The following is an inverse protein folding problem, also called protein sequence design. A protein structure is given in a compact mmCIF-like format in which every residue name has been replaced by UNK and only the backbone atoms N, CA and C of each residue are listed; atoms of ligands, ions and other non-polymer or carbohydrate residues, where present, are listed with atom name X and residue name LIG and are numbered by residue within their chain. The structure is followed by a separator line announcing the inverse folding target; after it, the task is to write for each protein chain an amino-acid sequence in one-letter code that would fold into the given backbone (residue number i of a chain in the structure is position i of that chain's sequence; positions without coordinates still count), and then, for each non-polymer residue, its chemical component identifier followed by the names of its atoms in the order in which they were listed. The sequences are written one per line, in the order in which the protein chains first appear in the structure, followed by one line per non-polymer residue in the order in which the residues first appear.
data_IF_287287193223
#
_entry.id   IF_287287193223
#
_cell.length_a   1.000
_cell.length_b   1.000
_cell.length_c   1.000
_cell.angle_alpha   90.00
_cell.angle_beta   90.00
_cell.angle_gamma   90.00
#
_symmetry.space_group_name_H-M   'P 1'
#
loop_
_entity.id
_entity.type
_entity.pdbx_description
1 polymer ?
#
# COMPACT_ATOMS: atom_id res chain seq x y z
N UNK A 1 -26.72 5.26 -10.39
CA UNK A 1 -26.05 4.86 -9.30
C UNK A 1 -25.83 5.98 -8.12
N UNK A 2 -26.55 5.52 -7.05
CA UNK A 2 -26.20 6.11 -5.56
C UNK A 2 -25.18 6.58 -5.38
N UNK A 3 -24.58 7.65 -5.41
CA UNK A 3 -23.01 8.02 -4.79
C UNK A 3 -22.83 8.31 -3.26
N UNK A 4 -22.30 7.82 -2.64
CA UNK A 4 -22.00 7.47 -1.55
C UNK A 4 -20.74 8.96 -1.08
N UNK A 5 -21.23 9.64 0.26
CA UNK A 5 -20.45 10.55 0.81
C UNK A 5 -19.04 9.96 1.64
N UNK A 6 -18.08 10.94 1.20
CA UNK A 6 -16.63 10.59 1.60
C UNK A 6 -16.88 9.96 3.15
N UNK A 7 -17.66 10.97 3.95
CA UNK A 7 -17.42 10.23 5.46
C UNK A 7 -18.37 8.98 6.12
N UNK A 8 -19.55 8.88 5.04
CA UNK A 8 -20.22 7.60 5.20
C UNK A 8 -18.74 6.37 4.94
N UNK A 9 -18.47 6.60 3.55
CA UNK A 9 -17.17 5.59 3.13
C UNK A 9 -16.06 5.57 4.66
N UNK A 10 -15.48 6.79 4.78
CA UNK A 10 -14.51 6.22 6.11
C UNK A 10 -15.01 6.19 7.27
N UNK A 11 -16.54 6.18 7.42
CA UNK A 11 -16.75 5.21 8.81
C UNK A 11 -17.15 3.55 8.39
N UNK A 12 -17.72 3.43 7.13
CA UNK A 12 -17.93 2.18 7.00
C UNK A 12 -16.56 1.23 7.12
N UNK A 13 -15.39 1.84 6.83
CA UNK A 13 -14.16 1.62 6.14
C UNK A 13 -13.76 0.69 7.56
N UNK A 14 -13.49 2.17 8.68
CA UNK A 14 -13.40 2.37 10.06
C UNK A 14 -14.05 1.05 10.82
N UNK A 15 -15.25 1.22 11.09
CA UNK A 15 -16.28 0.26 11.12
C UNK A 15 -15.56 -1.48 10.93
N UNK A 16 -15.36 -1.22 9.26
CA UNK A 16 -14.75 -2.62 9.06
C UNK A 16 -13.68 -3.11 9.76
N UNK A 17 -12.21 -1.92 9.82
CA UNK A 17 -11.47 -2.29 10.49
C UNK A 17 -11.58 -2.10 11.97
N UNK A 18 -12.00 -1.81 12.89
CA UNK A 18 -12.41 -2.17 13.88
C UNK A 18 -13.50 -3.56 14.37
N UNK A 19 -14.28 -4.04 13.44
CA UNK A 19 -14.51 -5.43 13.54
C UNK A 19 -13.42 -6.15 13.37
N UNK A 20 -12.36 -6.08 12.17
CA UNK A 20 -11.18 -7.00 12.28
C UNK A 20 -9.99 -7.02 13.20
N UNK A 21 -10.37 -5.63 14.04
CA UNK A 21 -9.17 -5.76 15.57
C UNK A 21 -9.91 -6.69 16.14
N UNK A 22 -11.30 -6.49 16.71
CA UNK A 22 -12.48 -7.31 17.59
C UNK A 22 -11.84 -9.41 16.95
N UNK A 23 -12.12 -9.13 16.05
CA UNK A 23 -12.35 -10.53 15.49
C UNK A 23 -10.77 -11.32 15.33
N UNK A 24 -10.07 -10.35 15.45
CA UNK A 24 -8.38 -10.99 15.76
C UNK A 24 -7.86 -10.93 17.11
N UNK A 25 -8.99 -10.95 18.41
CA UNK A 25 -8.22 -10.58 19.69
C UNK A 25 -7.55 -9.24 19.53
N UNK A 26 -7.23 -8.25 18.86
CA UNK A 26 -6.99 -7.18 19.26
C UNK A 26 -5.33 -7.60 17.76
N UNK A 27 -5.34 -8.14 16.73
CA UNK A 27 -4.18 -8.67 15.85
C UNK A 27 -3.40 -10.22 16.68
N UNK A 28 -3.81 -10.51 17.63
CA UNK A 28 -3.20 -11.03 18.03
C UNK A 28 -3.33 -12.80 17.45
N UNK A 29 -4.79 -13.12 16.84
CA UNK A 29 -5.30 -14.21 16.41
C UNK A 29 -4.84 -13.77 14.53
N UNK A 30 -4.19 -14.37 14.37
CA UNK A 30 -3.81 -14.49 12.43
C UNK A 30 -5.38 -14.90 11.89
N UNK A 31 -5.96 -13.66 11.68
CA UNK A 31 -7.33 -14.56 10.35
C UNK A 31 -6.17 -13.73 8.97
N UNK A 32 -6.46 -14.53 8.17
CA UNK A 32 -5.83 -13.85 6.85
C UNK A 32 -7.37 -13.03 6.32
N UNK A 33 -8.45 -13.59 6.48
CA UNK A 33 -9.78 -13.35 5.40
C UNK A 33 -9.80 -11.88 6.31
N UNK A 34 -10.10 -11.87 7.80
CA UNK A 34 -10.60 -11.20 8.79
C UNK A 34 -9.57 -9.75 8.32
N UNK A 35 -8.24 -9.56 8.70
CA UNK A 35 -7.13 -9.60 8.46
C UNK A 35 -6.97 -8.03 6.71
N UNK A 36 -8.07 -9.09 6.07
CA UNK A 36 -7.65 -8.08 4.60
C UNK A 36 -8.96 -7.93 4.09
N UNK A 37 -10.23 -7.76 4.74
CA UNK A 37 -11.57 -7.47 4.50
C UNK A 37 -11.20 -6.08 4.29
N UNK A 38 -11.47 -5.73 5.45
CA UNK A 38 -11.24 -3.68 5.39
C UNK A 38 -10.16 -3.13 3.72
N UNK A 39 -9.68 -3.83 3.23
CA UNK A 39 -9.27 -2.93 2.13
C UNK A 39 -9.97 -3.16 0.79
N UNK A 40 -10.27 -4.60 1.00
CA UNK A 40 -10.77 -5.18 -0.10
C UNK A 40 -13.06 -4.49 0.22
N UNK A 41 -13.17 -4.15 0.79
CA UNK A 41 -14.00 -3.29 1.66
C UNK A 41 -14.23 -2.10 1.07
N UNK A 42 -12.82 -1.00 1.63
CA UNK A 42 -12.50 0.19 0.54
C UNK A 42 -12.63 0.01 -0.93
N UNK A 43 -12.11 -0.90 -1.53
CA UNK A 43 -12.17 -1.18 -2.68
C UNK A 43 -13.35 -0.87 -3.76
N UNK A 44 -14.10 -1.60 -3.17
CA UNK A 44 -15.66 -2.11 -3.74
C UNK A 44 -16.21 -0.62 -3.24
N UNK A 45 -16.09 0.48 -2.49
CA UNK A 45 -16.37 1.79 -1.66
C UNK A 45 -15.81 2.65 -2.53
N UNK A 46 -14.62 2.46 -3.34
CA UNK A 46 -13.82 3.55 -4.34
C UNK A 46 -15.22 3.81 -5.25
N UNK A 47 -15.67 2.52 -6.07
CA UNK A 47 -16.26 2.07 -7.16
C UNK A 47 -17.53 3.44 -6.96
N UNK A 48 -18.14 3.37 -5.51
CA UNK A 48 -18.82 4.69 -5.80
C UNK A 48 -19.15 6.06 -5.20
N UNK A 49 -17.82 6.82 -5.41
CA UNK A 49 -16.87 8.18 -4.96
C UNK A 49 -17.20 8.56 -6.17
N UNK A 50 -16.88 10.17 -6.47
CA UNK A 50 -16.77 11.27 -7.05
C UNK A 50 -15.72 11.53 -8.08
N UNK A 51 -14.23 10.03 -7.77
CA UNK A 51 -13.52 10.18 -8.42
C UNK A 51 -13.76 10.06 -9.98
N UNK A 52 -12.36 10.50 -10.66
CA UNK A 52 -12.64 10.30 -12.29
C UNK A 52 -12.64 9.03 -12.97
N UNK A 53 -13.16 8.55 -13.72
CA UNK A 53 -13.35 7.43 -14.04
C UNK A 53 -11.97 6.14 -14.51
N UNK A 54 -10.97 6.91 -14.85
CA UNK A 54 -10.03 6.21 -14.86
C UNK A 54 -9.44 6.07 -13.26
N UNK A 55 -8.91 6.81 -12.63
CA UNK A 55 -8.41 6.74 -11.41
C UNK A 55 -9.34 6.09 -10.78
N UNK A 56 -10.55 5.97 -10.54
CA UNK A 56 -11.66 5.40 -9.83
C UNK A 56 -11.31 3.69 -9.77
N UNK A 57 -11.32 3.04 -10.95
CA UNK A 57 -10.99 2.08 -11.52
C UNK A 57 -9.50 1.42 -11.25
N UNK A 58 -8.05 2.57 -11.33
CA UNK A 58 -7.25 2.10 -10.95
C UNK A 58 -7.46 1.82 -9.73
N UNK A 59 -7.50 2.76 -8.97
CA UNK A 59 -7.50 2.54 -7.32
C UNK A 59 -8.23 1.55 -6.80
N UNK A 60 -9.51 1.58 -7.57
CA UNK A 60 -10.58 0.22 -7.12
C UNK A 60 -9.59 -1.12 -6.82
N UNK A 61 -8.98 -1.03 -8.05
CA UNK A 61 -8.43 -2.70 -8.74
C UNK A 61 -7.04 -2.74 -7.92
N UNK A 62 -6.49 -1.48 -7.39
CA UNK A 62 -5.03 -1.52 -6.41
C UNK A 62 -5.45 -2.39 -5.07
N UNK A 63 -6.09 -1.53 -4.87
CA UNK A 63 -6.68 -1.78 -3.45
C UNK A 63 -7.56 -3.34 -3.29
N UNK A 64 -8.14 -3.85 -4.60
CA UNK A 64 -8.49 -5.67 -4.30
C UNK A 64 -7.21 -6.17 -4.47
N UNK A 65 -6.30 -5.82 -5.46
CA UNK A 65 -5.08 -6.72 -5.23
C UNK A 65 -4.43 -6.75 -4.02
N UNK A 66 -4.06 -5.46 -3.58
CA UNK A 66 -3.62 -5.53 -2.44
C UNK A 66 -4.40 -6.27 -0.84
N UNK A 67 -5.52 -6.05 -1.00
CA UNK A 67 -6.48 -7.24 -0.04
C UNK A 67 -5.96 -8.39 -0.47
N UNK A 68 -6.08 -8.97 -1.61
CA UNK A 68 -6.29 -10.82 -1.95
C UNK A 68 -4.35 -10.58 -2.31
N UNK A 69 -3.67 -9.73 -2.20
CA UNK A 69 -2.01 -9.93 -1.92
C UNK A 69 -1.69 -10.20 -0.41
N UNK A 70 -2.13 -9.78 0.13
CA UNK A 70 -1.93 -9.92 1.64
C UNK A 70 -2.71 -10.97 2.41
N UNK A 71 -4.39 -10.92 2.01
CA UNK A 71 -4.34 -12.48 2.30
C UNK A 71 -4.38 -13.66 1.64
N UNK A 72 -4.07 -13.98 0.41
CA UNK A 72 -3.19 -14.89 0.00
C UNK A 72 -1.34 -15.19 0.86
N UNK A 73 -1.09 -13.87 0.71
CA UNK A 73 0.05 -13.94 1.69
C UNK A 73 0.43 -14.85 3.21
N UNK A 74 -0.87 -14.75 4.12
CA UNK A 74 -0.94 -15.70 4.75
C UNK A 74 -1.62 -16.97 5.19
N UNK A 75 -2.84 -17.30 4.15
CA UNK A 75 -3.58 -18.17 3.85
C UNK A 75 -2.55 -18.90 2.84
N UNK A 76 -1.73 -18.94 1.76
CA UNK A 76 -1.21 -19.85 1.57
C UNK A 76 0.45 -19.23 1.08
N UNK A 77 0.99 -20.13 2.23
CA UNK A 77 2.53 -19.58 2.45
C UNK A 77 3.47 -20.04 1.24
N UNK A 78 2.90 -21.35 0.90
CA UNK A 78 3.41 -21.90 -0.11
C UNK A 78 3.48 -21.64 -1.93
N UNK A 79 2.90 -20.36 -2.15
CA UNK A 79 2.83 -19.72 -2.96
C UNK A 79 3.29 -18.22 -2.97
N UNK A 80 4.57 -18.04 -2.39
CA UNK A 80 4.76 -16.71 -2.17
C UNK A 80 5.40 -16.04 -3.28
N UNK A 81 5.66 -16.77 -4.66
CA UNK A 81 6.01 -15.70 -5.97
C UNK A 81 4.60 -15.41 -6.41
N UNK A 82 3.66 -15.94 -6.25
CA UNK A 82 1.93 -15.72 -6.62
C UNK A 82 1.80 -14.64 -5.87
N UNK A 83 1.66 -14.80 -4.51
CA UNK A 83 1.19 -13.62 -3.21
C UNK A 83 2.28 -12.45 -3.77
N UNK A 84 3.39 -12.38 -3.65
CA UNK A 84 4.17 -11.27 -4.03
C UNK A 84 3.71 -10.43 -5.35
N UNK A 85 3.53 -11.02 -6.15
CA UNK A 85 3.19 -10.19 -7.35
C UNK A 85 2.00 -9.54 -7.58
N UNK A 86 0.78 -9.81 -6.41
CA UNK A 86 -0.05 -8.93 -6.77
C UNK A 86 0.03 -8.15 -5.54
N UNK A 87 1.16 -7.80 -4.66
CA UNK A 87 1.32 -6.91 -3.95
C UNK A 87 1.94 -6.09 -5.07
N UNK A 88 3.02 -6.34 -6.11
CA UNK A 88 3.62 -5.72 -6.76
C UNK A 88 2.93 -5.05 -7.72
N UNK A 89 1.87 -5.76 -8.52
CA UNK A 89 0.59 -5.13 -9.47
C UNK A 89 -0.34 -4.06 -9.05
N UNK A 90 -0.43 -4.29 -7.61
CA UNK A 90 -1.33 -3.59 -6.91
C UNK A 90 -0.74 -1.87 -6.95
N UNK A 91 0.73 -2.00 -6.74
CA UNK A 91 1.08 -0.70 -6.53
C UNK A 91 1.28 -0.06 -8.28
N UNK A 92 1.58 -1.17 -8.85
CA UNK A 92 2.02 -0.56 -10.85
C UNK A 92 0.84 -0.14 -10.74
N UNK A 93 -0.15 -0.35 -10.94
CA UNK A 93 -1.83 0.11 -11.39
C UNK A 93 -2.02 1.36 -10.41
N UNK A 94 -1.72 1.46 -8.60
CA UNK A 94 -1.65 2.23 -7.59
C UNK A 94 -1.25 3.10 -8.74
N UNK A 95 0.47 3.39 -9.11
CA UNK A 95 1.29 4.55 -9.55
C UNK A 95 0.14 5.50 -11.04
N UNK A 96 0.07 4.29 -11.85
CA UNK A 96 -0.70 4.22 -12.73
C UNK A 96 -2.03 5.61 -12.71
N UNK A 97 -2.35 5.33 -11.37
CA UNK A 97 -3.25 6.11 -11.52
C UNK A 97 -3.48 7.80 -10.46
N UNK A 98 -1.83 7.93 -10.56
CA UNK A 98 -1.88 9.50 -10.41
C UNK A 98 -0.57 10.48 -10.90
N UNK A 99 0.20 9.00 -11.47
CA UNK A 99 1.52 9.65 -12.39
C UNK A 99 0.75 10.77 -13.71
N UNK A 100 -0.36 10.78 -13.88
CA UNK A 100 -0.59 12.12 -14.74
C UNK A 100 -1.08 13.47 -13.77
N UNK A 101 -0.88 13.15 -12.73
CA UNK A 101 -0.39 14.65 -11.13
C UNK A 101 0.46 15.02 -11.15
N UNK A 102 1.64 14.50 -11.96
CA UNK A 102 3.44 14.95 -12.08
C UNK A 102 3.55 16.07 -12.96
N UNK A 103 4.43 17.02 -12.53
CA UNK A 103 4.97 18.15 -13.46
C UNK A 103 6.29 18.13 -13.46
N UNK A 104 6.87 18.06 -12.43
CA UNK A 104 8.50 17.58 -12.37
C UNK A 104 9.02 16.78 -10.90
N UNK A 105 9.93 16.08 -11.88
CA UNK A 105 10.41 15.08 -10.51
C UNK A 105 11.12 15.95 -9.47
N UNK A 106 11.63 15.95 -8.59
CA UNK A 106 12.01 15.99 -7.04
C UNK A 106 13.56 14.64 -6.96
N UNK A 107 14.29 15.35 -7.70
CA UNK A 107 15.34 14.27 -7.53
C UNK A 107 16.27 13.88 -6.49
N UNK A 108 16.02 14.46 -5.17
CA UNK A 108 16.31 14.42 -3.89
C UNK A 108 15.34 12.68 -2.98
N UNK A 109 14.61 13.16 -3.50
CA UNK A 109 13.31 12.31 -2.92
C UNK A 109 13.74 10.87 -3.72
N UNK A 110 13.83 11.08 -4.84
CA UNK A 110 13.95 9.44 -5.28
C UNK A 110 15.82 9.07 -4.82
N UNK A 111 16.77 9.94 -4.65
CA UNK A 111 17.96 9.20 -4.25
C UNK A 111 18.09 8.62 -2.91
N UNK A 112 17.07 9.59 -1.88
CA UNK A 112 16.72 9.16 -0.33
C UNK A 112 16.06 7.79 -0.56
N UNK A 113 14.76 7.41 -1.29
CA UNK A 113 14.14 6.18 -1.50
C UNK A 113 14.84 4.80 -2.21
N UNK A 114 15.48 5.59 -3.68
CA UNK A 114 16.49 4.50 -3.88
C UNK A 114 17.68 4.04 -3.10
N UNK A 115 18.36 4.48 -2.45
CA UNK A 115 18.93 4.41 -1.39
C UNK A 115 18.51 3.95 -0.18
N UNK A 116 17.66 3.76 0.45
CA UNK A 116 16.73 3.38 1.02
C UNK A 116 16.41 1.42 0.89
N UNK A 117 15.73 1.78 -0.68
CA UNK A 117 15.51 -0.08 -1.13
C UNK A 117 16.84 -0.29 -1.43
N UNK A 118 18.01 -0.01 -1.87
CA UNK A 118 18.59 -0.77 -2.19
C UNK A 118 19.83 -1.33 -0.80
N UNK A 119 19.53 -0.52 0.39
CA UNK A 119 20.43 -1.15 1.91
C UNK A 119 19.11 -2.14 2.29
N UNK A 120 17.47 -1.93 1.42
CA UNK A 120 17.17 -3.01 2.60
C UNK A 120 16.97 -4.14 1.79
N UNK A 121 17.15 -3.89 0.55
CA UNK A 121 17.38 -5.23 -0.56
C UNK A 121 18.56 -5.75 -0.40
N UNK A 122 19.80 -5.24 -0.11
CA UNK A 122 20.78 -5.77 0.44
C UNK A 122 21.13 -6.55 1.76
N UNK A 123 20.36 -5.75 2.76
CA UNK A 123 20.40 -6.53 4.07
C UNK A 123 19.33 -7.53 4.12
N UNK A 124 18.24 -7.34 3.61
CA UNK A 124 16.86 -8.37 3.95
C UNK A 124 17.04 -9.46 2.61
N UNK A 125 17.52 -9.67 1.39
CA UNK A 125 17.29 -10.47 0.66
C UNK A 125 18.56 -11.02 0.01
N UNK A 126 20.00 -10.50 0.39
CA UNK A 126 20.58 -10.91 -0.31
C UNK A 126 21.12 -12.45 0.04
N UNK A 127 21.43 -12.85 0.83
CA UNK A 127 21.61 -14.23 1.09
C UNK A 127 20.86 -15.08 0.34
N UNK A 128 19.15 -14.82 0.32
CA UNK A 128 18.23 -15.38 -0.06
C UNK A 128 18.11 -15.61 -1.68
N UNK A 129 18.88 -14.57 -2.20
CA UNK A 129 19.06 -14.70 -3.58
C UNK A 129 19.17 -15.67 -4.41
N UNK A 130 20.00 -16.69 -3.86
CA UNK A 130 20.65 -17.98 -4.45
C UNK A 130 19.52 -19.28 -4.53
N UNK A 131 18.60 -19.21 -3.19
CA UNK A 131 17.92 -20.21 -3.11
C UNK A 131 16.16 -19.81 -3.31
N UNK A 132 15.64 -18.43 -3.41
CA UNK A 132 14.62 -17.79 -4.04
C UNK A 132 14.50 -16.87 -5.13
N UNK A 133 15.38 -16.93 -6.22
CA UNK A 133 15.66 -16.13 -6.98
C UNK A 133 14.50 -15.17 -7.47
N UNK A 134 13.51 -16.01 -8.05
CA UNK A 134 11.82 -15.13 -9.05
C UNK A 134 11.41 -14.36 -6.94
N UNK A 135 10.89 -15.12 -6.17
CA UNK A 135 10.38 -14.20 -5.19
C UNK A 135 11.21 -13.14 -5.19
N UNK A 136 12.55 -13.03 -4.83
CA UNK A 136 13.61 -11.86 -4.56
C UNK A 136 13.31 -10.88 -5.70
N UNK A 137 12.92 -11.06 -6.53
CA UNK A 137 13.14 -10.29 -7.94
C UNK A 137 11.78 -9.43 -7.73
N UNK A 138 10.42 -9.90 -7.01
CA UNK A 138 9.46 -10.09 -7.25
C UNK A 138 9.41 -8.85 -6.26
N UNK A 139 9.91 -9.25 -5.02
CA UNK A 139 9.78 -8.39 -3.52
C UNK A 139 10.49 -7.18 -3.78
N UNK A 140 12.07 -7.39 -4.69
CA UNK A 140 12.78 -6.08 -4.62
C UNK A 140 12.10 -5.00 -5.57
N UNK A 141 11.67 -5.62 -6.91
CA UNK A 141 10.66 -4.76 -7.89
C UNK A 141 9.55 -4.16 -6.75
N UNK A 142 8.74 -4.94 -6.05
CA UNK A 142 7.86 -3.86 -5.21
C UNK A 142 8.48 -2.63 -4.32
N UNK A 143 9.72 -3.16 -3.33
CA UNK A 143 10.15 -2.03 -2.88
C UNK A 143 10.45 -0.67 -3.93
N UNK A 144 10.91 -0.90 -5.09
CA UNK A 144 11.31 -0.07 -5.89
C UNK A 144 10.63 0.58 -6.41
N UNK A 145 9.10 -0.01 -6.70
CA UNK A 145 8.11 0.59 -7.40
C UNK A 145 7.54 1.56 -6.07
N UNK A 146 7.27 1.03 -4.74
CA UNK A 146 6.81 1.96 -4.02
C UNK A 146 7.90 3.20 -3.35
N UNK A 147 9.00 2.84 -3.50
CA UNK A 147 10.15 3.80 -3.35
C UNK A 147 10.09 5.09 -5.01
N UNK A 148 10.08 4.76 -5.92
CA UNK A 148 8.76 5.42 -7.04
C UNK A 148 7.83 6.39 -6.73
N UNK A 149 6.77 5.59 -6.01
CA UNK A 149 5.41 6.46 -5.55
C UNK A 149 6.05 7.18 -4.44
N UNK A 150 6.25 7.14 -3.81
CA UNK A 150 6.66 7.79 -2.41
C UNK A 150 7.58 8.85 -3.16
N UNK A 151 8.66 8.71 -4.08
CA UNK A 151 9.04 9.84 -5.13
C UNK A 151 8.49 10.93 -5.23
N UNK A 152 7.76 10.70 -6.22
CA UNK A 152 6.81 10.79 -6.86
C UNK A 152 5.45 11.95 -6.07
N UNK A 153 4.97 10.99 -5.23
CA UNK A 153 4.09 11.75 -3.97
C UNK A 153 4.75 12.97 -3.68
N UNK A 154 6.57 12.75 -2.90
CA UNK A 154 7.01 14.41 -2.57
C UNK A 154 7.21 15.34 -3.73
N UNK A 155 7.37 14.62 -4.82
CA UNK A 155 7.08 15.56 -5.91
C UNK A 155 6.63 16.78 -6.49
N UNK A 156 5.26 15.60 -6.38
CA UNK A 156 3.98 16.88 -6.50
C UNK A 156 3.58 17.62 -5.33
N UNK A 157 3.87 17.35 -3.65
CA UNK A 157 3.80 17.99 -3.18
C UNK A 157 4.42 19.05 -2.89
N UNK A 158 6.19 19.15 -3.23
CA UNK A 158 6.79 20.04 -3.09
C UNK A 158 6.68 21.27 -5.14
N UNK A 159 6.41 20.38 -5.74
CA UNK A 159 6.10 21.22 -7.39
C UNK A 159 4.53 21.54 -7.70
N UNK A 160 3.94 21.04 -6.74
CA UNK A 160 2.56 21.00 -7.17
C UNK A 160 1.78 20.00 -8.09
N UNK A 161 0.91 19.94 -8.81
CA UNK A 161 0.37 19.20 -9.90
C UNK A 161 -0.75 19.82 -10.91
N UNK A 162 -0.77 19.54 -11.95
CA UNK A 162 -1.44 19.79 -13.31
C UNK A 162 -3.17 20.02 -12.54
N UNK A 163 -3.28 19.08 -11.37
CA UNK A 163 -4.74 19.58 -11.12
C UNK A 163 -5.45 20.07 -9.89
N UNK A 164 -6.48 20.45 -9.58
CA UNK A 164 -6.90 21.58 -8.58
C UNK A 164 -6.76 20.99 -7.00
N UNK A 165 -6.62 22.00 -6.31
CA UNK A 165 -6.38 21.40 -4.68
C UNK A 165 -5.66 20.17 -4.45
N UNK A 166 -4.19 20.48 -4.73
CA UNK A 166 -3.33 18.98 -4.79
C UNK A 166 -2.19 19.08 -3.50
N UNK A 167 -2.08 20.19 -3.19
CA UNK A 167 -0.82 20.11 -1.75
C UNK A 167 -1.16 19.41 -0.92
N UNK A 168 -2.48 19.22 0.03
CA UNK A 168 -2.85 18.92 1.10
C UNK A 168 -3.11 17.38 0.88
N UNK A 169 -4.10 17.08 -0.41
CA UNK A 169 -3.97 15.75 -1.05
C UNK A 169 -2.52 14.79 -1.16
N UNK A 170 -1.27 15.65 -1.76
CA UNK A 170 -0.62 14.71 -1.95
C UNK A 170 -0.04 14.46 -0.89
N UNK A 171 0.28 15.06 -0.10
CA UNK A 171 0.85 15.34 1.65
C UNK A 171 0.49 14.04 2.12
N UNK A 172 -0.80 13.95 2.04
CA UNK A 172 -1.87 12.31 2.60
C UNK A 172 -1.16 11.62 2.01
N UNK A 173 -0.88 11.66 0.95
CA UNK A 173 -0.54 10.48 -0.09
C UNK A 173 0.89 9.81 0.11
N UNK A 174 1.76 11.14 0.49
CA UNK A 174 2.74 10.56 0.98
C UNK A 174 3.27 10.12 2.56
N UNK A 175 2.11 10.70 3.30
CA UNK A 175 2.51 9.87 4.32
C UNK A 175 1.87 8.48 4.22
N UNK A 176 0.83 8.25 3.46
CA UNK A 176 0.22 7.08 3.35
C UNK A 176 1.02 5.92 2.47
N UNK A 177 2.23 6.48 1.69
CA UNK A 177 3.26 5.82 1.43
C UNK A 177 3.96 5.15 2.39
N UNK A 178 4.37 6.31 3.50
CA UNK A 178 5.34 6.15 3.63
C UNK A 178 4.90 5.25 4.85
N UNK A 179 3.71 4.71 5.83
CA UNK A 179 3.44 3.69 6.64
C UNK A 179 3.29 2.64 5.92
N UNK A 180 2.67 2.80 4.67
CA UNK A 180 2.94 1.38 4.01
C UNK A 180 4.05 1.11 3.61
N UNK A 181 5.29 1.33 3.35
CA UNK A 181 6.81 1.18 3.43
C UNK A 181 6.91 0.38 4.66
N UNK A 182 6.44 1.39 5.62
CA UNK A 182 6.98 0.86 7.15
C UNK A 182 6.18 -0.29 7.21
N UNK A 183 5.01 -1.05 7.24
CA UNK A 183 4.57 -2.02 6.93
C UNK A 183 4.69 -3.35 6.20
N UNK A 184 5.26 -2.67 4.90
CA UNK A 184 6.01 -4.14 3.75
C UNK A 184 7.23 -4.63 4.69
N UNK A 185 8.22 -3.54 4.95
CA UNK A 185 9.72 -3.65 5.33
C UNK A 185 9.34 -4.35 6.58
N UNK A 186 8.66 -3.86 7.44
CA UNK A 186 8.61 -4.97 8.74
C UNK A 186 7.99 -6.37 8.37
N UNK A 187 7.09 -6.58 7.19
CA UNK A 187 6.29 -7.74 6.45
C UNK A 187 7.66 -8.25 5.92
N UNK A 188 8.33 -8.09 5.57
CA UNK A 188 9.56 -8.91 5.19
C UNK A 188 10.23 -9.26 5.93
N UNK A 189 10.91 -7.88 6.44
CA UNK A 189 11.60 -8.61 7.40
C UNK A 189 11.57 -9.71 8.78
N UNK A 190 10.30 -9.50 9.23
CA UNK A 190 9.29 -10.93 9.82
C UNK A 190 9.79 -12.10 9.06
N UNK A 191 9.20 -11.98 8.32
CA UNK A 191 8.78 -13.61 6.93
C UNK A 191 10.32 -14.02 6.67
N UNK A 192 11.24 -13.39 6.64
CA UNK A 192 13.10 -13.58 6.04
C UNK A 192 13.95 -13.59 7.32
N UNK A 193 13.61 -12.88 7.92
CA UNK A 193 14.89 -11.94 9.21
C UNK A 193 14.60 -13.16 9.91
N UNK A 194 13.70 -13.23 10.32
CA UNK A 194 13.82 -14.69 11.73
C UNK A 194 13.26 -14.21 12.78
N UNK A 195 11.94 -13.95 12.75
CA UNK A 195 10.66 -13.54 13.35
C UNK A 195 10.97 -12.54 14.59
N UNK A 196 12.22 -11.55 14.45
CA UNK A 196 12.52 -10.52 15.47
C UNK A 196 11.74 -9.65 15.84
N UNK A 197 10.52 -9.82 15.08
CA UNK A 197 9.33 -8.62 15.33
C UNK A 197 8.39 -9.04 15.04
N UNK A 198 7.66 -10.40 15.53
CA UNK A 198 6.59 -10.87 15.82
C UNK A 198 5.28 -10.16 16.32
N UNK A 199 5.53 -9.75 17.54
CA UNK A 199 4.47 -8.76 18.28
C UNK A 199 4.04 -7.90 17.66
N UNK A 200 5.57 -7.13 17.22
CA UNK A 200 5.51 -5.67 16.78
C UNK A 200 4.60 -5.65 15.05
N UNK A 201 4.67 -6.84 14.33
CA UNK A 201 3.77 -6.83 12.93
C UNK A 201 2.42 -6.87 13.42
N UNK A 202 1.85 -7.17 14.13
CA UNK A 202 0.82 -7.88 14.52
C UNK A 202 -0.12 -6.18 14.88
N UNK A 203 0.64 -5.08 15.65
CA UNK A 203 0.39 -4.49 15.53
C UNK A 203 0.40 -3.21 14.41
N UNK A 204 1.75 -3.42 13.69
CA UNK A 204 1.65 -2.77 12.19
C UNK A 204 0.46 -3.06 11.36
N UNK A 205 -0.61 -4.03 11.30
CA UNK A 205 -1.86 -4.06 10.78
C UNK A 205 -2.24 -2.47 10.55
N UNK A 206 -2.23 -2.13 11.85
CA UNK A 206 -3.05 -0.66 11.74
C UNK A 206 -2.15 0.39 10.93
N UNK A 207 -0.82 0.29 10.70
CA UNK A 207 -0.33 1.17 9.07
C UNK A 207 -0.49 0.91 8.08
N UNK A 208 -0.96 -0.28 7.96
CA UNK A 208 -1.25 -1.02 6.78
C UNK A 208 -3.46 -0.32 6.61
N UNK A 209 -3.73 -0.13 7.30
CA UNK A 209 -5.19 0.17 7.01
C UNK A 209 -5.07 2.18 7.30
N UNK A 210 -4.24 2.45 7.99
CA UNK A 210 -4.29 4.07 8.15
C UNK A 210 -3.65 4.52 6.43
N UNK A 211 -2.78 3.80 5.82
CA UNK A 211 -2.09 4.40 4.45
C UNK A 211 -3.35 3.88 3.60
N UNK A 212 -3.76 2.88 3.48
CA UNK A 212 -5.02 2.61 2.76
C UNK A 212 -5.99 3.55 2.78
N UNK A 213 -6.54 4.19 3.41
CA UNK A 213 -7.30 4.87 4.10
C UNK A 213 -6.84 6.13 3.36
N UNK A 214 -5.79 6.85 3.70
CA UNK A 214 -5.01 7.94 3.09
C UNK A 214 -4.52 8.15 2.14
N UNK A 215 -3.75 7.11 1.54
CA UNK A 215 -4.18 6.51 -0.44
C UNK A 215 -5.41 6.62 -1.07
N UNK A 216 -6.58 6.36 -0.32
CA UNK A 216 -8.04 6.56 -0.65
C UNK A 216 -8.77 7.82 -0.75
N UNK A 217 -8.22 8.42 0.23
CA UNK A 217 -8.59 10.57 0.45
C UNK A 217 -7.74 10.90 -0.32
N UNK A 218 -6.58 10.76 -0.66
CA UNK A 218 -5.58 11.63 -1.25
C UNK A 218 -5.93 11.42 -2.98
N UNK A 219 -6.44 10.38 -3.67
CA UNK A 219 -7.16 10.15 -5.18
C UNK A 219 -8.56 10.57 -5.28
N UNK A 220 -8.93 10.39 -4.01
CA UNK A 220 -10.29 11.69 -4.14
C UNK A 220 -10.17 12.54 -4.59
N UNK A 221 -9.46 13.54 -3.53
CA UNK A 221 -8.93 15.08 -3.09
C UNK A 221 -7.94 15.23 -4.69
N UNK A 222 -7.59 14.74 -5.10
CA UNK A 222 -6.73 15.00 -6.49
C UNK A 222 -7.29 14.75 -7.68
N UNK A 223 -8.87 14.17 -7.96
CA UNK A 223 -9.47 13.98 -9.13
C UNK A 223 -10.99 14.39 -9.03
#
# INVERSE_FOLDING_TARGET
MPRLNNSSIIYIYFGASFLSYLGTDGFKVDSPVISSMPVIVLSFLTLFTFMEWKAKFLTALSFLSSGWGLYSWYEFPNFMERNASFLLISKIIYLTSFITCLVRLWPPAFIVMFTYASIFIYLCFFDLFLTLPILIIVLSASMIILGIEIGLAASIWKYGSYQMDTKYSSFIRFIGFLLLTTFESCLYIDKFGGNYFSPLVIYLNIFYYISHLLLFISNERSF
#
